data_IF_942388090093
#
_entry.id   IF_942388090093
#
_cell.length_a   1.000
_cell.length_b   1.000
_cell.length_c   1.000
_cell.angle_alpha   90.00
_cell.angle_beta   90.00
_cell.angle_gamma   90.00
#
_symmetry.space_group_name_H-M   'P 1'
#
loop_
_entity.id
_entity.type
_entity.pdbx_description
1 polymer ?
#
# COMPACT_ATOMS: atom_id res chain seq x y z
N UNK A 1 5.81 18.18 18.26
CA UNK A 1 6.52 17.56 17.01
C UNK A 1 7.34 18.06 16.64
N UNK A 2 8.79 17.85 15.70
CA UNK A 2 9.79 18.07 15.27
C UNK A 2 9.41 18.07 13.78
N UNK A 3 10.07 18.54 13.10
CA UNK A 3 10.32 18.49 11.30
C UNK A 3 10.50 17.46 10.72
N UNK A 4 11.30 16.71 11.95
CA UNK A 4 11.83 14.86 11.04
C UNK A 4 10.20 14.01 11.63
N UNK A 5 8.94 14.44 11.93
CA UNK A 5 8.34 13.80 12.56
C UNK A 5 7.17 13.61 11.35
N UNK A 6 7.13 15.16 11.01
CA UNK A 6 6.33 15.11 9.51
C UNK A 6 6.62 14.87 8.59
N UNK A 7 7.75 14.59 8.44
CA UNK A 7 9.00 14.39 6.96
C UNK A 7 8.74 12.83 7.01
N UNK A 8 8.38 12.20 8.23
CA UNK A 8 8.14 10.55 8.27
C UNK A 8 6.77 10.38 7.93
N UNK A 9 5.55 11.20 8.77
CA UNK A 9 4.18 10.96 8.15
C UNK A 9 4.33 10.93 6.64
N UNK A 10 4.57 12.03 6.19
CA UNK A 10 4.59 12.49 4.68
C UNK A 10 5.28 11.53 4.12
N UNK A 11 6.02 10.82 4.16
CA UNK A 11 6.20 9.73 3.64
C UNK A 11 5.59 8.14 3.62
N UNK A 12 5.01 8.16 4.85
CA UNK A 12 3.32 7.13 5.10
C UNK A 12 2.73 7.59 3.87
N UNK A 13 2.29 8.94 4.48
CA UNK A 13 1.03 9.45 3.47
C UNK A 13 0.80 9.17 2.17
N UNK A 14 2.42 9.59 1.66
CA UNK A 14 2.56 9.53 0.14
C UNK A 14 2.65 7.96 -0.23
N UNK A 15 3.08 6.98 0.12
CA UNK A 15 2.93 5.59 0.30
C UNK A 15 1.57 5.23 0.16
N UNK A 16 0.40 5.66 0.97
CA UNK A 16 -0.46 5.34 0.53
C UNK A 16 -1.39 5.76 -0.41
N UNK A 17 -1.22 7.04 -0.55
CA UNK A 17 -2.19 8.07 -1.51
C UNK A 17 -2.06 7.35 -2.84
N UNK A 18 -3.14 6.12 -3.17
CA UNK A 18 -3.32 5.81 -4.49
C UNK A 18 -4.59 4.82 -4.04
N UNK A 19 -5.57 4.61 -4.78
CA UNK A 19 -6.57 3.84 -4.81
C UNK A 19 -6.47 2.40 -4.42
N UNK A 20 -5.16 1.91 -5.32
CA UNK A 20 -5.10 0.49 -4.99
C UNK A 20 -4.51 0.19 -3.76
N UNK A 21 -3.85 0.87 -3.51
CA UNK A 21 -3.09 0.80 -2.24
C UNK A 21 -4.14 1.03 -0.70
N UNK A 22 -4.46 1.62 -0.54
CA UNK A 22 -5.84 2.22 -0.06
C UNK A 22 -6.30 0.51 0.03
N UNK A 23 -6.47 0.14 -1.04
CA UNK A 23 -7.67 -1.06 -1.18
C UNK A 23 -6.89 -2.47 -0.64
N UNK A 24 -5.65 -2.30 -1.12
CA UNK A 24 -4.73 -3.13 -0.11
C UNK A 24 -4.69 -3.21 1.40
N UNK A 25 -4.53 -1.98 1.92
CA UNK A 25 -4.17 -2.05 3.49
C UNK A 25 -5.94 -2.22 3.96
N UNK A 26 -6.78 -1.87 3.33
CA UNK A 26 -8.22 -2.06 4.21
C UNK A 26 -7.97 -3.73 3.80
N UNK A 27 -7.75 -4.81 2.90
CA UNK A 27 -7.48 -6.22 2.74
C UNK A 27 -6.75 -6.50 3.77
N UNK A 28 -5.70 -6.10 4.08
CA UNK A 28 -4.40 -6.63 4.61
C UNK A 28 -4.85 -6.48 6.64
N UNK A 29 -5.80 -5.19 6.57
CA UNK A 29 -6.30 -5.31 8.05
C UNK A 29 -7.32 -6.41 8.48
N UNK A 30 -8.30 -7.38 7.50
CA UNK A 30 -8.89 -8.05 7.44
C UNK A 30 -7.97 -9.30 8.08
N UNK A 31 -6.63 -9.59 7.85
CA UNK A 31 -5.62 -10.76 7.47
C UNK A 31 -4.54 -10.63 6.38
N UNK A 32 -3.61 -11.65 6.45
CA UNK A 32 -2.78 -12.01 5.23
C UNK A 32 -3.10 -12.09 4.45
N UNK A 33 -2.86 -12.18 3.04
CA UNK A 33 -3.24 -11.89 1.88
C UNK A 33 -2.42 -12.51 1.00
N UNK A 34 -2.58 -13.13 0.08
CA UNK A 34 -1.93 -13.58 -1.32
C UNK A 34 -1.87 -12.56 -2.27
N UNK A 35 -0.73 -12.02 -3.08
CA UNK A 35 -0.82 -11.06 -4.12
C UNK A 35 -1.66 -11.60 -5.04
N UNK A 36 -2.07 -13.12 -5.37
CA UNK A 36 -3.37 -13.07 -6.21
C UNK A 36 -4.42 -12.47 -5.97
N UNK A 37 -4.97 -12.84 -4.32
CA UNK A 37 -5.89 -12.09 -4.09
C UNK A 37 -6.00 -10.34 -3.71
N UNK A 38 -4.73 -9.91 -3.64
CA UNK A 38 -4.63 -8.57 -4.24
C UNK A 38 -5.10 -7.85 -5.54
N UNK A 39 -4.36 -9.14 -6.37
CA UNK A 39 -4.54 -9.00 -7.69
C UNK A 39 -5.75 -9.06 -8.33
N UNK A 40 -6.58 -9.65 -7.91
CA UNK A 40 -8.27 -9.90 -7.85
C UNK A 40 -9.02 -8.70 -7.64
N UNK A 41 -8.76 -8.15 -6.19
CA UNK A 41 -9.23 -7.06 -5.76
C UNK A 41 -8.79 -5.83 -6.44
N UNK A 42 -7.88 -5.72 -6.70
CA UNK A 42 -7.47 -4.06 -7.14
C UNK A 42 -7.67 -4.53 -8.55
N UNK A 43 -7.99 -5.62 -9.34
CA UNK A 43 -8.49 -5.55 -11.33
C UNK A 43 -7.41 -5.19 -11.35
N UNK A 44 -5.87 -5.31 -10.92
CA UNK A 44 -4.51 -4.57 -12.02
C UNK A 44 -3.22 -6.15 -12.10
N UNK A 45 -2.70 -6.04 -13.09
CA UNK A 45 -1.83 -7.14 -13.13
C UNK A 45 -0.99 -7.69 -11.88
N UNK A 46 -0.29 -8.27 -11.35
CA UNK A 46 0.11 -9.03 -10.72
C UNK A 46 1.85 -8.01 -10.55
N UNK A 47 2.82 -7.73 -11.47
CA UNK A 47 3.73 -6.62 -11.78
C UNK A 47 3.39 -5.47 -11.11
N UNK A 48 1.91 -4.90 -11.15
CA UNK A 48 1.44 -3.38 -10.83
C UNK A 48 1.27 -3.47 -9.32
N UNK A 49 0.69 -4.76 -8.96
CA UNK A 49 0.32 -5.13 -7.95
C UNK A 49 1.50 -4.97 -6.57
N UNK A 50 2.12 -5.93 -6.77
CA UNK A 50 3.88 -6.17 -6.64
C UNK A 50 4.41 -4.98 -6.17
N UNK A 51 4.56 -3.96 -7.38
CA UNK A 51 5.27 -2.60 -8.18
C UNK A 51 4.59 -1.86 -6.61
N UNK A 52 3.23 -1.98 -5.94
CA UNK A 52 2.78 -1.37 -5.55
C UNK A 52 2.99 -1.81 -3.30
N UNK A 53 3.01 -2.38 -3.49
CA UNK A 53 3.45 -3.55 -2.46
C UNK A 53 5.08 -3.12 -1.93
N UNK A 54 5.70 -3.26 -3.03
CA UNK A 54 7.11 -2.54 -2.65
C UNK A 54 7.51 -1.54 -2.04
N UNK A 55 6.57 -0.37 -3.07
CA UNK A 55 6.85 1.01 -2.18
C UNK A 55 5.57 1.35 -1.01
N UNK A 56 4.81 0.46 -0.76
CA UNK A 56 4.76 -0.05 0.57
C UNK A 56 4.82 -0.34 1.82
N UNK A 57 6.48 -0.94 1.68
CA UNK A 57 7.12 -1.33 2.50
C UNK A 57 8.02 -0.70 2.77
N UNK A 58 8.97 0.14 1.73
CA UNK A 58 9.83 1.55 1.89
C UNK A 58 9.47 2.36 2.59
#
# INVERSE_FOLDING_TARGET
>A
MNRRAYEERAKIIKALAHPSRLMMVDALVEGEKCVCELTELVGSDMSTVSKHLALMKE
#
